data_IF_869624855761
#
_entry.id   IF_869624855761
#
_cell.length_a   1.000
_cell.length_b   1.000
_cell.length_c   1.000
_cell.angle_alpha   90.00
_cell.angle_beta   90.00
_cell.angle_gamma   90.00
#
_symmetry.space_group_name_H-M   'P 1'
#
loop_
_entity.id
_entity.type
_entity.pdbx_description
1 polymer ?
#
# COMPACT_ATOMS: atom_id res chain seq x y z
N UNK A 1 2.17 -10.51 4.86
CA UNK A 1 1.87 -10.60 6.35
C UNK A 1 0.63 -12.16 6.74
N UNK A 2 1.63 -13.06 6.25
CA UNK A 2 0.36 -14.49 6.18
C UNK A 2 0.96 -15.53 7.43
N UNK A 3 2.29 -15.01 7.59
CA UNK A 3 2.87 -16.42 8.67
C UNK A 3 2.47 -15.92 9.91
N UNK A 4 1.56 -15.21 10.44
CA UNK A 4 1.53 -14.48 11.75
C UNK A 4 -0.15 -14.35 12.22
N UNK A 5 -0.89 -14.36 10.79
CA UNK A 5 -2.43 -14.00 11.24
C UNK A 5 -2.83 -12.59 11.39
N UNK A 6 -1.93 -11.59 11.26
CA UNK A 6 -2.14 -9.87 11.57
C UNK A 6 -2.85 -9.29 10.07
N UNK A 7 -4.68 -9.52 10.17
CA UNK A 7 -4.83 -9.11 8.87
C UNK A 7 -4.76 -7.69 9.02
N UNK A 8 -4.73 -6.90 9.78
CA UNK A 8 -4.69 -5.31 10.00
C UNK A 8 -2.89 -5.02 10.12
N UNK A 9 -2.40 -5.79 9.80
CA UNK A 9 -0.78 -5.40 10.08
C UNK A 9 -0.52 -4.60 8.53
N UNK A 10 0.25 -3.23 8.53
CA UNK A 10 0.27 -2.52 7.03
C UNK A 10 1.74 -1.72 7.73
N UNK A 11 2.17 -2.16 6.44
CA UNK A 11 3.84 -1.41 6.54
C UNK A 11 4.02 0.22 6.29
N UNK A 12 3.55 0.89 6.66
CA UNK A 12 3.64 2.52 6.51
C UNK A 12 4.81 2.93 6.37
N UNK A 13 5.89 2.39 6.09
CA UNK A 13 6.89 2.99 5.88
C UNK A 13 7.61 2.25 4.55
N UNK A 14 6.87 1.10 3.84
CA UNK A 14 6.93 0.74 2.60
C UNK A 14 7.06 1.79 1.24
N UNK A 15 8.29 1.22 0.55
CA UNK A 15 8.53 1.99 -0.67
C UNK A 15 7.46 2.09 -1.84
N UNK A 16 7.16 1.26 -1.68
CA UNK A 16 6.60 0.27 -3.03
C UNK A 16 5.12 0.87 -2.72
N UNK A 17 4.40 0.69 -1.61
CA UNK A 17 3.00 1.36 -0.69
C UNK A 17 3.00 2.78 -1.12
N UNK A 18 4.33 3.57 -0.96
CA UNK A 18 3.89 4.65 -1.14
C UNK A 18 3.77 5.58 -2.50
N UNK A 19 4.77 4.91 -3.69
CA UNK A 19 4.56 4.95 -4.87
C UNK A 19 4.03 4.42 -5.37
N UNK A 20 3.26 3.21 -4.95
CA UNK A 20 1.45 3.18 -5.60
C UNK A 20 0.37 4.23 -5.11
N UNK A 21 0.76 5.11 -4.19
CA UNK A 21 -0.30 5.96 -3.37
C UNK A 21 0.22 7.33 -4.17
N UNK A 22 0.67 7.45 -5.14
CA UNK A 22 1.47 8.72 -5.68
C UNK A 22 2.60 9.35 -4.84
N UNK A 23 3.27 8.76 -4.18
CA UNK A 23 4.68 9.08 -3.44
C UNK A 23 4.41 10.10 -1.89
N UNK A 24 3.28 9.15 -1.00
CA UNK A 24 3.07 10.41 0.24
C UNK A 24 3.44 9.83 0.97
N UNK A 25 3.62 10.70 2.29
CA UNK A 25 4.30 10.20 3.08
C UNK A 25 4.16 9.29 4.01
N UNK A 26 4.91 8.86 5.32
CA UNK A 26 4.27 7.58 5.82
C UNK A 26 3.07 7.77 6.49
N UNK A 27 2.92 9.45 7.40
CA UNK A 27 1.81 9.42 7.68
C UNK A 27 0.62 9.79 7.13
N UNK A 28 0.54 9.82 6.11
CA UNK A 28 -0.93 10.26 5.14
C UNK A 28 -1.13 8.89 4.72
N UNK A 29 -0.09 7.98 4.62
CA UNK A 29 0.08 6.77 3.86
C UNK A 29 -1.28 5.97 5.10
N UNK A 30 -0.57 6.16 6.24
CA UNK A 30 -1.39 5.40 7.49
C UNK A 30 -2.69 5.72 7.49
N UNK A 31 -3.06 7.22 7.20
CA UNK A 31 -3.84 7.85 7.68
C UNK A 31 -5.09 7.21 6.83
N UNK A 32 -4.95 6.65 5.14
CA UNK A 32 -5.35 6.41 4.30
C UNK A 32 -5.89 5.11 4.46
N UNK A 33 -4.46 4.41 5.01
CA UNK A 33 -4.72 3.33 5.04
C UNK A 33 -5.89 2.44 6.62
N UNK A 34 -6.25 3.32 7.47
CA UNK A 34 -7.55 3.45 8.49
C UNK A 34 -8.50 3.16 8.22
N UNK A 35 -8.75 3.36 6.78
CA UNK A 35 -10.32 2.79 6.20
C UNK A 35 -10.51 1.59 5.46
N UNK A 36 -9.14 0.85 5.63
CA UNK A 36 -9.22 -0.60 5.19
C UNK A 36 -9.46 -1.52 6.22
N UNK A 37 -9.44 -0.78 7.32
CA UNK A 37 -9.25 -1.70 8.78
C UNK A 37 -10.43 -2.59 8.82
N UNK A 38 -10.76 -4.12 9.37
CA UNK A 38 -9.26 -4.69 9.97
C UNK A 38 -8.37 -5.47 8.46
N UNK A 39 -8.50 -4.75 7.68
CA UNK A 39 -7.84 -5.95 6.92
C UNK A 39 -7.00 -5.43 5.78
N UNK A 40 -5.75 -3.95 6.33
CA UNK A 40 -5.07 -3.23 6.18
C UNK A 40 -3.73 -4.37 5.31
N UNK A 41 -3.61 -5.52 5.43
CA UNK A 41 -2.46 -6.42 4.94
C UNK A 41 -2.77 -6.94 3.91
N UNK A 42 -4.25 -6.62 3.38
CA UNK A 42 -5.05 -7.16 2.31
C UNK A 42 -4.76 -6.41 1.21
N UNK A 43 -4.60 -4.77 1.27
CA UNK A 43 -5.01 -3.86 0.67
C UNK A 43 -3.56 -3.72 0.59
N UNK A 44 -2.55 -3.59 1.25
CA UNK A 44 -1.28 -3.73 0.94
C UNK A 44 -0.87 -4.77 0.10
N UNK A 45 -1.42 -5.89 0.22
CA UNK A 45 -1.19 -7.21 -1.00
C UNK A 45 -1.76 -6.72 -2.12
N UNK A 46 -2.94 -5.99 -2.48
CA UNK A 46 -3.70 -5.39 -3.66
C UNK A 46 -2.87 -4.35 -4.34
N UNK A 47 -1.91 -3.70 -3.33
CA UNK A 47 -1.31 -2.40 -3.73
C UNK A 47 0.11 -3.04 -4.57
N UNK A 48 0.68 -3.60 -3.68
CA UNK A 48 2.00 -4.39 -4.19
C UNK A 48 1.58 -5.38 -5.39
N UNK A 49 0.42 -6.17 -5.76
CA UNK A 49 -0.17 -6.47 -6.88
C UNK A 49 -0.03 -5.23 -8.36
N UNK A 50 -1.01 -4.53 -7.66
CA UNK A 50 -1.00 -3.24 -8.80
C UNK A 50 0.26 -2.28 -9.25
N UNK A 51 1.25 -2.45 -8.46
CA UNK A 51 2.25 -1.91 -8.69
C UNK A 51 3.51 -2.75 -9.51
N UNK A 52 3.46 -4.11 -9.48
CA UNK A 52 4.20 -4.92 -10.50
C UNK A 52 3.51 -5.57 -11.30
N UNK A 53 1.76 -4.63 -12.05
CA UNK A 53 1.34 -5.14 -13.08
C UNK A 53 1.95 -4.00 -14.53
N UNK A 54 2.31 -4.35 -15.62
CA UNK A 54 3.04 -4.09 -16.60
C UNK A 54 2.04 -2.94 -17.34
N UNK A 55 0.72 -2.97 -17.09
CA UNK A 55 -0.29 -2.33 -17.46
C UNK A 55 -0.43 -1.03 -16.53
N UNK A 56 0.38 -0.57 -15.87
CA UNK A 56 -0.08 0.49 -14.82
C UNK A 56 0.07 1.62 -15.64
N UNK A 57 -0.24 2.67 -15.72
CA UNK A 57 -0.12 4.10 -16.43
C UNK A 57 1.18 4.72 -15.95
N UNK A 58 2.74 4.51 -16.24
CA UNK A 58 3.10 5.22 -15.32
C UNK A 58 3.24 6.47 -14.76
N UNK A 59 2.94 7.07 -13.51
CA UNK A 59 2.60 8.01 -12.86
C UNK A 59 3.21 9.20 -13.49
N UNK A 60 3.73 9.31 -14.16
CA UNK A 60 4.68 10.87 -15.03
C UNK A 60 4.72 12.08 -13.77
N UNK A 61 5.08 11.45 -12.45
CA UNK A 61 5.44 13.04 -12.08
C UNK A 61 6.20 14.29 -12.86
N UNK A 62 4.80 15.38 -13.23
CA UNK A 62 5.11 16.45 -13.51
C UNK A 62 5.18 17.48 -12.33
#
# INVERSE_FOLDING_TARGET
MRGLHWPDAFPEGDIGLRRAMGGLSPARLRAVAEVWRPWRSYAAQHLWAWLGDPRQPATRST
#
